data_IF_336838081331
#
_entry.id   IF_336838081331
#
_cell.length_a   1.000
_cell.length_b   1.000
_cell.length_c   1.000
_cell.angle_alpha   90.00
_cell.angle_beta   90.00
_cell.angle_gamma   90.00
#
_symmetry.space_group_name_H-M   'P 1'
#
loop_
_entity.id
_entity.type
_entity.pdbx_description
1 polymer ?
#
# COMPACT_ATOMS: atom_id res chain seq x y z
N UNK A 1 -0.01 -1.21 1.23
CA UNK A 1 1.18 0.12 0.70
C UNK A 1 2.25 -0.31 0.40
N UNK A 2 2.56 -1.45 0.04
CA UNK A 2 4.16 -1.39 0.10
C UNK A 2 4.59 -1.34 -1.67
N UNK A 3 3.52 -1.36 -2.73
CA UNK A 3 3.48 -1.01 -3.84
C UNK A 3 4.16 0.53 -4.49
N UNK A 4 3.45 1.41 -4.20
CA UNK A 4 3.60 2.72 -3.94
C UNK A 4 4.30 4.06 -3.02
N UNK A 5 5.21 3.08 -1.70
CA UNK A 5 5.85 3.64 -0.85
C UNK A 5 7.57 3.78 -0.83
N UNK A 6 8.06 4.92 -0.89
CA UNK A 6 9.30 4.92 -0.88
C UNK A 6 10.36 3.83 -0.42
N UNK A 7 11.53 3.17 -0.53
CA UNK A 7 12.22 2.14 0.18
C UNK A 7 12.38 2.79 1.83
N UNK A 8 12.33 3.45 1.71
CA UNK A 8 13.29 4.46 3.26
C UNK A 8 11.34 3.96 4.21
N UNK A 9 10.56 4.51 3.83
CA UNK A 9 9.17 3.69 4.56
C UNK A 9 9.41 2.28 5.10
N UNK A 10 9.29 1.69 3.06
CA UNK A 10 9.06 0.19 3.25
C UNK A 10 10.50 -0.45 4.07
N UNK A 11 11.40 -0.01 4.24
CA UNK A 11 12.07 -0.38 5.76
C UNK A 11 12.31 -0.01 6.89
N UNK A 12 11.71 1.10 6.73
CA UNK A 12 11.28 1.68 8.57
C UNK A 12 9.77 0.81 8.96
N UNK A 13 8.72 0.44 7.78
CA UNK A 13 7.47 -0.25 8.49
C UNK A 13 8.10 -1.99 8.23
N UNK A 14 9.12 -2.60 8.06
CA UNK A 14 9.35 -3.46 8.08
C UNK A 14 10.56 -3.83 9.53
N UNK A 15 10.91 -2.96 9.76
CA UNK A 15 11.45 -2.46 11.00
C UNK A 15 10.43 -2.20 12.24
N UNK A 16 9.12 -1.85 11.74
CA UNK A 16 7.80 -1.55 12.70
C UNK A 16 7.83 -3.28 12.75
N UNK A 17 7.34 -3.66 11.67
CA UNK A 17 6.94 -4.72 11.83
C UNK A 17 7.24 -6.15 12.46
N UNK A 18 8.69 -5.79 12.63
CA UNK A 18 9.29 -7.09 13.07
C UNK A 18 9.82 -6.43 14.53
N UNK A 19 9.94 -5.43 14.98
CA UNK A 19 9.71 -5.13 16.52
C UNK A 19 9.83 -5.55 17.49
N UNK A 20 8.64 -6.59 17.72
CA UNK A 20 8.55 -7.68 18.29
C UNK A 20 9.89 -9.26 18.29
N UNK A 21 10.47 -9.20 17.65
CA UNK A 21 11.65 -10.26 17.67
C UNK A 21 12.97 -9.45 18.15
N UNK A 22 12.54 -8.48 18.23
CA UNK A 22 14.01 -7.71 18.79
C UNK A 22 13.53 -7.38 20.30
N UNK A 23 12.79 -7.66 21.01
CA UNK A 23 11.79 -7.75 22.33
C UNK A 23 12.15 -8.91 22.85
N UNK A 24 11.86 -10.22 21.67
CA UNK A 24 12.56 -11.41 22.60
C UNK A 24 14.05 -11.96 22.30
N UNK A 25 14.93 -11.30 21.84
CA UNK A 25 16.48 -11.33 21.57
C UNK A 25 17.10 -11.78 20.49
N UNK A 26 15.41 -11.94 19.13
CA UNK A 26 16.13 -12.55 18.09
C UNK A 26 16.47 -11.54 17.19
N UNK A 27 17.58 -10.10 16.94
CA UNK A 27 17.98 -9.50 16.40
C UNK A 27 18.64 -9.70 15.27
N UNK A 28 19.49 -11.06 15.56
CA UNK A 28 19.70 -11.11 13.67
C UNK A 28 18.63 -11.66 13.08
N UNK A 29 17.80 -12.60 13.27
CA UNK A 29 16.44 -12.62 12.48
C UNK A 29 15.70 -11.87 12.44
N UNK A 30 15.58 -10.92 13.57
CA UNK A 30 14.94 -9.49 12.78
C UNK A 30 15.60 -8.86 11.34
N UNK A 31 17.02 -8.46 11.34
CA UNK A 31 17.67 -8.37 10.59
C UNK A 31 17.49 -9.00 9.03
N UNK A 32 17.52 -10.34 9.08
CA UNK A 32 17.66 -11.17 7.93
C UNK A 32 16.21 -10.97 7.29
N UNK A 33 15.14 -10.59 8.54
CA UNK A 33 13.77 -10.71 7.47
C UNK A 33 13.63 -9.42 7.25
N UNK A 34 14.02 -8.76 7.89
CA UNK A 34 14.16 -7.07 6.93
C UNK A 34 14.80 -7.23 6.15
N UNK A 35 15.74 -7.50 5.58
CA UNK A 35 16.69 -7.17 4.71
C UNK A 35 15.88 -8.21 3.42
N UNK A 36 14.84 -9.38 4.08
CA UNK A 36 14.58 -10.26 2.78
C UNK A 36 13.44 -9.14 2.27
N UNK A 37 11.93 -8.74 2.75
CA UNK A 37 11.30 -8.14 3.03
C UNK A 37 11.39 -6.94 1.92
N UNK A 38 12.70 -6.18 2.29
CA UNK A 38 13.25 -5.38 1.60
C UNK A 38 13.64 -5.76 0.24
N UNK A 39 14.53 -6.52 -0.40
CA UNK A 39 14.42 -6.91 -1.66
C UNK A 39 13.71 -7.38 -2.40
N UNK A 40 12.72 -7.99 -1.39
CA UNK A 40 11.27 -8.34 -2.23
C UNK A 40 10.74 -6.78 -3.16
N UNK A 41 10.34 -5.82 -2.04
CA UNK A 41 10.37 -4.85 -2.42
C UNK A 41 11.14 -3.83 -3.25
N UNK A 42 12.36 -3.79 -3.35
CA UNK A 42 13.15 -3.66 -4.25
C UNK A 42 12.75 -4.01 -6.08
N UNK A 43 12.55 -5.42 -5.26
CA UNK A 43 12.68 -6.45 -6.75
C UNK A 43 11.49 -6.37 -7.34
N UNK A 44 10.36 -5.96 -6.91
CA UNK A 44 8.90 -5.38 -7.16
C UNK A 44 8.81 -3.80 -7.54
N UNK A 45 9.57 -3.02 -6.93
CA UNK A 45 9.86 -1.21 -7.46
C UNK A 45 10.44 -1.61 -8.88
N UNK A 46 11.48 -2.47 -8.88
CA UNK A 46 12.30 -2.65 -10.07
C UNK A 46 11.31 -3.23 -11.27
N UNK A 47 10.70 -4.29 -11.48
CA UNK A 47 9.76 -4.82 -11.99
C UNK A 47 8.38 -3.54 -12.41
N UNK A 48 8.45 -2.95 -11.72
CA UNK A 48 7.27 -2.17 -11.86
C UNK A 48 7.70 -0.96 -12.93
N UNK A 49 8.65 -0.32 -12.27
CA UNK A 49 9.12 1.09 -13.14
C UNK A 49 10.24 0.63 -14.32
N UNK A 50 10.61 -0.68 -14.81
CA UNK A 50 11.01 -1.02 -15.95
C UNK A 50 10.06 -0.92 -17.22
N UNK A 51 10.42 0.77 -17.51
CA UNK A 51 10.20 1.15 -18.68
C UNK A 51 9.81 0.10 -19.99
N UNK A 52 8.61 0.51 -20.31
CA UNK A 52 7.93 -0.45 -21.60
C UNK A 52 6.41 -1.23 -21.34
N UNK A 53 6.62 -1.21 -19.90
CA UNK A 53 4.91 -1.88 -19.76
C UNK A 53 4.09 -1.00 -19.31
N UNK A 54 3.52 -0.88 -20.32
CA UNK A 54 2.39 0.38 -20.48
C UNK A 54 0.89 -0.13 -19.86
N UNK A 55 0.86 -1.31 -18.30
CA UNK A 55 0.16 -2.02 -17.74
C UNK A 55 -0.20 -0.97 -16.61
N UNK A 56 -1.41 -0.73 -17.18
CA UNK A 56 -2.84 -0.07 -15.57
C UNK A 56 -2.36 -0.86 -14.65
N UNK A 57 -1.99 -0.01 -13.22
CA UNK A 57 -2.01 -0.30 -12.07
C UNK A 57 -3.06 0.11 -11.43
N UNK A 58 -3.91 -0.36 -10.87
CA UNK A 58 -4.86 -0.20 -9.81
C UNK A 58 -4.70 -0.94 -8.67
N UNK A 59 -4.46 0.44 -7.26
CA UNK A 59 -4.60 0.03 -5.93
C UNK A 59 -5.37 0.73 -5.19
N UNK A 60 -6.27 -0.24 -4.44
CA UNK A 60 -7.15 0.18 -3.11
C UNK A 60 -6.23 0.26 -1.84
N UNK A 61 -6.69 1.55 -0.94
CA UNK A 61 -5.83 1.98 0.41
C UNK A 61 -7.25 2.30 1.80
N UNK A 62 -7.54 1.69 2.47
CA UNK A 62 -8.23 2.16 3.21
C UNK A 62 -7.90 3.42 3.63
N UNK A 63 -8.89 4.54 3.96
CA UNK A 63 -8.85 5.72 4.48
C UNK A 63 -8.24 5.74 5.78
N UNK A 64 -8.82 5.04 6.92
CA UNK A 64 -8.06 4.69 8.46
C UNK A 64 -6.42 4.36 7.99
N UNK A 65 -5.86 3.30 7.36
CA UNK A 65 -4.55 3.07 6.89
C UNK A 65 -3.85 4.16 6.88
N UNK A 66 -3.97 5.71 5.58
CA UNK A 66 -3.73 6.42 5.63
C UNK A 66 -3.69 7.49 6.77
N UNK A 67 -4.91 7.55 7.42
CA UNK A 67 -4.73 8.64 8.44
C UNK A 67 -3.81 7.69 10.17
N UNK A 68 -3.94 6.69 9.79
CA UNK A 68 -2.55 6.14 10.69
C UNK A 68 -1.50 6.44 10.21
N UNK A 69 -0.88 6.40 8.84
CA UNK A 69 0.41 6.82 8.79
C UNK A 69 0.76 8.19 9.09
N UNK A 70 -0.31 9.02 8.40
CA UNK A 70 -0.28 10.56 8.64
C UNK A 70 0.21 10.52 10.23
N UNK A 71 -0.95 10.24 11.17
CA UNK A 71 -0.76 10.22 12.41
C UNK A 71 -0.04 9.72 13.24
N UNK A 72 1.04 8.63 12.61
CA UNK A 72 2.04 8.04 13.41
C UNK A 72 1.09 7.11 14.07
N UNK A 73 -0.26 6.27 13.79
CA UNK A 73 -0.73 5.63 14.99
C UNK A 73 -0.62 4.06 14.26
N UNK A 74 -0.95 3.14 15.54
CA UNK A 74 -1.25 1.93 15.12
C UNK A 74 0.46 0.78 14.31
N UNK A 75 0.44 0.36 13.28
CA UNK A 75 1.43 -0.32 12.75
C UNK A 75 2.63 1.16 12.05
N UNK A 76 2.19 2.33 12.36
CA UNK A 76 3.23 3.69 12.19
C UNK A 76 3.55 3.99 13.30
N UNK A 77 3.71 3.70 14.39
CA UNK A 77 3.45 4.04 15.65
C UNK A 77 5.56 4.55 16.22
N UNK A 78 5.75 3.36 15.30
CA UNK A 78 7.50 3.70 15.12
C UNK A 78 8.13 4.34 14.47
N UNK A 79 7.63 4.14 13.11
CA UNK A 79 7.89 5.09 12.02
C UNK A 79 8.21 6.86 12.29
N UNK A 80 9.66 7.21 12.06
CA UNK A 80 9.77 8.23 12.28
C UNK A 80 8.75 9.65 11.16
N UNK A 81 8.68 10.47 11.78
CA UNK A 81 7.66 11.56 11.12
C UNK A 81 7.89 12.15 9.88
N UNK A 82 9.33 12.16 9.64
CA UNK A 82 9.92 12.59 8.37
C UNK A 82 9.64 11.64 7.19
N UNK A 83 9.93 10.26 7.45
CA UNK A 83 9.96 9.24 7.08
C UNK A 83 8.14 9.09 6.35
N UNK A 84 7.37 9.67 7.07
CA UNK A 84 5.70 9.37 6.96
C UNK A 84 5.31 10.51 6.05
N UNK A 85 5.99 11.61 6.17
CA UNK A 85 6.08 12.92 5.15
C UNK A 85 6.66 12.50 4.21
N UNK A 86 7.90 11.87 3.91
CA UNK A 86 8.19 11.69 2.67
C UNK A 86 7.63 10.90 1.50
N UNK A 87 6.46 9.63 2.15
CA UNK A 87 5.84 8.70 1.97
C UNK A 87 4.37 9.28 1.19
N UNK A 88 4.06 10.39 2.06
CA UNK A 88 2.72 11.08 1.39
C UNK A 88 3.03 11.90 -0.14
N UNK A 89 3.92 12.50 0.42
CA UNK A 89 4.84 13.46 -0.61
C UNK A 89 5.00 12.62 -1.84
N UNK A 90 6.11 11.42 -1.59
CA UNK A 90 6.46 10.14 -3.01
C UNK A 90 4.91 9.93 -3.63
N UNK A 91 3.48 9.65 -2.84
CA UNK A 91 2.43 9.02 -3.28
C UNK A 91 1.76 9.82 -4.72
N UNK A 92 2.41 11.50 -3.70
CA UNK A 92 1.83 12.91 -4.29
C UNK A 92 2.50 12.51 -5.78
N UNK A 93 3.65 12.59 -5.82
CA UNK A 93 4.40 13.14 -7.01
C UNK A 93 4.97 11.66 -7.77
N UNK A 94 4.46 10.41 -7.33
CA UNK A 94 3.98 9.43 -8.17
C UNK A 94 2.98 9.55 -8.85
N UNK A 95 1.75 9.50 -8.02
CA UNK A 95 0.51 10.56 -9.03
C UNK A 95 0.33 11.37 -10.40
N UNK A 96 1.20 11.80 -9.60
CA UNK A 96 1.29 13.52 -11.04
C UNK A 96 1.97 12.37 -12.36
N UNK A 97 3.54 11.86 -11.45
CA UNK A 97 4.30 11.13 -12.78
C UNK A 97 3.71 10.58 -13.58
N UNK A 98 2.89 9.34 -13.43
CA UNK A 98 2.40 8.48 -13.81
C UNK A 98 0.91 8.73 -14.27
N UNK A 99 0.69 9.69 -14.33
CA UNK A 99 -0.42 10.00 -15.25
C UNK A 99 -0.99 9.21 -16.59
N UNK A 100 -2.07 8.60 -16.22
CA UNK A 100 -2.35 7.27 -17.36
C UNK A 100 -1.94 5.85 -17.09
N UNK A 101 -1.08 5.55 -15.71
CA UNK A 101 -1.16 3.93 -15.75
C UNK A 101 -1.17 3.66 -14.11
N UNK A 102 -1.23 4.55 -13.34
CA UNK A 102 -1.31 4.67 -12.42
C UNK A 102 -2.92 4.74 -11.65
N UNK A 103 -3.64 4.21 -10.73
CA UNK A 103 -4.55 4.42 -10.14
C UNK A 103 -4.70 4.28 -9.04
N UNK A 104 -5.09 5.41 -7.79
CA UNK A 104 -5.38 4.63 -6.56
C UNK A 104 -6.73 5.32 -6.24
N UNK A 105 -7.07 4.52 -5.28
CA UNK A 105 -8.48 4.22 -4.86
C UNK A 105 -8.48 4.41 -3.62
N UNK A 106 -8.80 5.15 -3.01
CA UNK A 106 -8.74 5.19 -1.36
C UNK A 106 -10.47 5.56 -1.02
N UNK A 107 -10.57 4.32 -0.23
CA UNK A 107 -12.19 3.85 0.29
C UNK A 107 -12.37 4.01 1.65
N UNK A 108 -13.47 4.58 2.04
CA UNK A 108 -13.71 4.51 3.83
C UNK A 108 -13.89 3.05 4.20
N UNK A 109 -13.67 3.13 5.47
CA UNK A 109 -13.41 1.60 5.83
C UNK A 109 -14.77 1.11 6.23
N UNK A 110 -16.15 1.94 6.40
CA UNK A 110 -17.43 1.74 6.14
C UNK A 110 -18.18 0.95 4.58
N UNK A 111 -17.09 1.40 3.78
CA UNK A 111 -17.91 1.03 2.37
C UNK A 111 -17.21 -0.53 2.09
N UNK A 112 -16.19 -0.92 3.32
CA UNK A 112 -15.28 -2.53 3.06
C UNK A 112 -16.21 -3.14 3.83
N UNK A 113 -17.30 -2.93 5.04
CA UNK A 113 -17.39 -3.51 5.75
C UNK A 113 -18.27 -5.43 5.63
N UNK A 114 -18.89 -4.59 4.69
CA UNK A 114 -20.37 -5.88 4.08
C UNK A 114 -18.95 -6.85 3.20
N UNK A 115 -18.46 -5.82 2.74
CA UNK A 115 -17.19 -7.02 1.42
C UNK A 115 -15.91 -7.83 2.77
N UNK A 116 -16.13 -7.46 4.03
CA UNK A 116 -14.95 -7.75 4.45
C UNK A 116 -14.56 -9.71 4.83
N UNK A 117 -16.03 -10.62 4.39
CA UNK A 117 -15.42 -11.81 4.05
C UNK A 117 -14.70 -12.00 2.85
N UNK A 118 -15.13 -11.05 1.48
CA UNK A 118 -14.29 -10.84 0.44
C UNK A 118 -13.15 -10.57 0.81
N UNK A 119 -13.09 -9.55 1.12
CA UNK A 119 -11.66 -9.03 1.53
C UNK A 119 -10.34 -9.93 2.20
N UNK A 120 -11.11 -11.05 3.12
CA UNK A 120 -10.22 -11.91 3.92
C UNK A 120 -9.26 -11.64 4.95
N UNK A 121 -9.31 -9.78 5.83
CA UNK A 121 -8.64 -9.27 6.01
C UNK A 121 -7.62 -8.89 5.66
N UNK A 122 -7.83 -8.19 4.21
CA UNK A 122 -6.82 -7.69 3.52
C UNK A 122 -7.01 -5.99 3.78
N UNK A 123 -5.92 -5.39 3.70
CA UNK A 123 -5.96 -3.33 4.36
C UNK A 123 -5.40 -2.87 3.15
N UNK A 124 -4.91 -3.68 2.15
CA UNK A 124 -4.54 -3.17 0.46
C UNK A 124 -4.81 -4.37 -0.50
N UNK A 125 -5.27 -3.82 -1.57
CA UNK A 125 -5.09 -4.35 -2.95
C UNK A 125 -5.20 -4.59 -3.80
N UNK A 126 -3.91 -4.60 -4.77
CA UNK A 126 -3.63 -3.98 -5.77
C UNK A 126 -3.70 -4.99 -6.52
N UNK A 127 -3.86 -4.71 -7.75
CA UNK A 127 -4.44 -5.34 -9.11
C UNK A 127 -3.37 -5.00 -10.41
N UNK A 128 -2.44 -5.04 -11.04
CA UNK A 128 -1.66 -5.66 -12.46
C UNK A 128 -2.35 -5.33 -13.71
N UNK A 129 -3.13 -4.50 -14.43
CA UNK A 129 -3.92 -4.84 -15.02
C UNK A 129 -4.94 -6.48 -15.15
N UNK A 130 -4.79 -7.32 -16.02
CA UNK A 130 -5.44 -8.78 -15.97
C UNK A 130 -4.23 -9.82 -15.65
N UNK A 131 -2.66 -9.29 -15.34
CA UNK A 131 -1.61 -10.42 -14.75
C UNK A 131 -1.32 -10.27 -13.68
N UNK A 132 -1.59 -9.76 -12.52
CA UNK A 132 -1.05 -10.30 -11.13
C UNK A 132 -2.50 -9.08 -10.43
N UNK A 133 -2.56 -10.08 -9.30
CA UNK A 133 -2.58 -9.14 -7.89
C UNK A 133 -2.09 -9.13 -7.12
N UNK A 134 -1.95 -8.44 -5.71
CA UNK A 134 -1.29 -8.07 -4.62
C UNK A 134 -2.12 -8.00 -3.52
N UNK A 135 -1.99 -8.87 -2.84
CA UNK A 135 -3.20 -8.50 -1.36
C UNK A 135 -1.81 -8.41 0.01
N UNK A 136 -2.13 -7.59 0.75
CA UNK A 136 -1.89 -6.88 1.79
C UNK A 136 -3.22 -7.36 2.91
N UNK A 137 -2.22 -7.88 4.00
CA UNK A 137 -3.37 -8.98 5.57
C UNK A 137 -2.74 -7.70 6.44
N UNK A 138 -3.91 -7.63 7.22
CA UNK A 138 -3.89 -7.26 8.54
C UNK A 138 -2.12 -7.28 9.44
N UNK A 139 -1.57 -8.21 9.61
CA UNK A 139 -0.60 -8.94 10.07
C UNK A 139 0.55 -8.33 9.44
N UNK A 140 0.48 -7.65 8.09
CA UNK A 140 1.62 -6.95 7.05
C UNK A 140 2.07 -8.16 6.34
N UNK A 141 1.68 -9.46 6.05
CA UNK A 141 1.86 -9.92 5.20
C UNK A 141 1.38 -9.51 3.79
N UNK A 142 2.22 -10.44 2.53
CA UNK A 142 1.72 -10.16 1.29
C UNK A 142 1.84 -10.86 0.47
N UNK A 143 0.74 -11.72 -0.13
CA UNK A 143 0.41 -12.52 -1.05
C UNK A 143 0.41 -11.94 -1.99
N UNK A 144 0.84 -12.67 -3.18
CA UNK A 144 0.81 -12.41 -4.68
C UNK A 144 0.33 -13.30 -5.52
N UNK A 145 -0.52 -13.58 -6.46
CA UNK A 145 -1.02 -14.18 -7.43
C UNK A 145 -1.19 -13.80 -8.92
N UNK A 146 -0.48 -14.41 -9.48
CA UNK A 146 -0.52 -14.60 -11.47
C UNK A 146 -1.73 -15.08 -11.99
N UNK A 147 -2.49 -15.75 -11.10
CA UNK A 147 -3.70 -17.28 -11.39
C UNK A 147 -4.64 -16.16 -12.03
N UNK A 148 -5.01 -16.46 -13.31
CA UNK A 148 -5.74 -15.13 -13.83
C UNK A 148 -7.37 -15.30 -13.56
N UNK A 149 -8.04 -16.08 -12.34
CA UNK A 149 -9.59 -16.31 -11.92
C UNK A 149 -9.18 -15.33 -10.71
N UNK A 150 -7.95 -15.33 -9.99
CA UNK A 150 -7.87 -14.81 -8.86
C UNK A 150 -7.60 -12.99 -9.43
N UNK A 151 -6.88 -13.15 -10.45
CA UNK A 151 -6.70 -11.62 -11.00
C UNK A 151 -7.92 -10.91 -11.31
N UNK A 152 -8.42 -11.61 -11.92
CA UNK A 152 -10.02 -11.52 -12.79
C UNK A 152 -11.41 -11.47 -11.09
N UNK A 153 -11.18 -12.21 -10.35
CA UNK A 153 -11.70 -11.39 -8.79
C UNK A 153 -11.90 -10.37 -8.85
N UNK A 154 -10.33 -10.25 -8.30
CA UNK A 154 -10.33 -8.84 -7.55
C UNK A 154 -10.04 -8.01 -8.54
N UNK A 155 -9.31 -7.72 -9.25
CA UNK A 155 -9.94 -7.10 -11.02
C UNK A 155 -11.26 -6.23 -10.57
N UNK A 156 -12.50 -6.92 -10.86
CA UNK A 156 -13.97 -7.30 -10.45
C UNK A 156 -14.44 -6.48 -9.00
N UNK A 157 -13.52 -7.17 -7.91
CA UNK A 157 -14.00 -6.20 -6.61
C UNK A 157 -13.57 -4.49 -6.81
N UNK A 158 -12.42 -4.60 -7.17
CA UNK A 158 -11.97 -3.44 -7.34
C UNK A 158 -12.58 -2.30 -8.04
N UNK A 159 -13.13 -2.78 -9.06
CA UNK A 159 -14.00 -2.13 -9.98
C UNK A 159 -15.34 -1.31 -8.91
N UNK A 160 -15.75 -2.77 -8.41
CA UNK A 160 -16.73 -2.38 -7.51
C UNK A 160 -16.82 -1.51 -6.38
N UNK A 161 -15.78 -1.69 -6.03
CA UNK A 161 -14.77 -0.41 -4.55
C UNK A 161 -14.84 0.40 -5.02
N UNK A 162 -14.56 0.95 -6.27
CA UNK A 162 -13.98 1.94 -7.17
C UNK A 162 -15.30 2.71 -6.96
N UNK A 163 -16.81 2.15 -7.52
CA UNK A 163 -17.70 2.62 -7.68
C UNK A 163 -18.23 3.67 -6.45
N UNK A 164 -17.80 3.20 -4.93
CA UNK A 164 -18.02 3.42 -3.75
C UNK A 164 -17.13 4.03 -3.11
N UNK A 165 -16.29 4.39 -3.54
CA UNK A 165 -14.90 4.87 -3.17
C UNK A 165 -15.64 6.69 -2.48
N UNK A 166 -14.51 7.20 -1.58
CA UNK A 166 -14.84 8.48 -1.12
C UNK A 166 -13.47 9.45 -1.90
N UNK A 167 -12.48 8.99 -2.52
CA UNK A 167 -11.77 9.79 -3.49
C UNK A 167 -11.87 8.53 -4.96
N UNK A 168 -12.14 8.78 -5.93
CA UNK A 168 -12.23 8.62 -7.56
C UNK A 168 -11.35 8.66 -8.50
N UNK A 169 -11.36 9.87 -8.54
CA UNK A 169 -10.68 10.78 -9.47
C UNK A 169 -9.08 10.91 -8.90
N UNK A 170 -7.98 11.66 -9.35
CA UNK A 170 -6.33 11.55 -9.19
C UNK A 170 -6.83 13.13 -8.29
N UNK A 171 -7.73 14.29 -8.90
CA UNK A 171 -7.64 15.01 -7.95
C UNK A 171 -7.97 15.22 -6.65
N UNK A 172 -9.01 14.39 -6.01
CA UNK A 172 -9.73 14.07 -5.06
C UNK A 172 -8.62 13.24 -4.00
N UNK A 173 -8.49 12.44 -4.75
CA UNK A 173 -6.80 11.88 -4.00
C UNK A 173 -5.99 12.37 -3.66
N UNK A 174 -5.33 13.20 -4.16
CA UNK A 174 -4.20 14.24 -4.33
C UNK A 174 -5.14 15.50 -2.86
N UNK A 175 -6.03 16.16 -3.14
CA UNK A 175 -6.41 16.51 -2.00
C UNK A 175 -6.19 15.83 -0.99
N UNK A 176 -6.70 14.90 -0.93
CA UNK A 176 -6.46 13.71 0.57
C UNK A 176 -5.70 13.84 1.31
N UNK A 177 -4.39 13.74 0.08
CA UNK A 177 -2.89 13.00 0.41
C UNK A 177 -2.20 14.61 0.95
N UNK A 178 -2.97 15.60 0.65
CA UNK A 178 -2.61 16.80 0.78
C UNK A 178 -2.79 17.57 2.23
N UNK A 179 -4.04 17.30 2.88
CA UNK A 179 -4.91 17.35 3.53
C UNK A 179 -4.11 16.20 4.95
N UNK A 180 -4.21 14.78 4.39
CA UNK A 180 -3.32 13.71 5.33
C UNK A 180 -2.04 14.34 5.75
N UNK A 181 -1.06 15.07 4.49
CA UNK A 181 0.56 15.91 4.72
C UNK A 181 0.07 16.72 5.69
N UNK A 182 -0.95 17.71 5.86
CA UNK A 182 -1.08 18.59 6.18
C UNK A 182 -1.27 18.27 7.90
N UNK A 183 -2.11 17.35 8.18
CA UNK A 183 -2.23 16.49 9.53
C UNK A 183 -0.78 15.67 10.12
N UNK A 184 0.09 15.60 9.58
CA UNK A 184 1.41 15.19 9.96
C UNK A 184 1.76 15.45 11.33
N UNK A 185 2.30 14.86 12.28
CA UNK A 185 2.10 15.51 13.48
C UNK A 185 3.62 14.61 14.14
#
# INVERSE_FOLDING_TARGET
MCSLTTPELTHAYHEALFGELEAVGLREEKQCLVAFYDAIGQARRTQRFRRGSATSFTQLILRSDLAQLAQGTGLYRSVRREVRERALEHLSALLEAAAGWITLVIVEDRAVQDLRPALWGFESIGVCADKAVFLRQRNGAVIWSGNAQQVDRYARLLRSLHARAAARDRSTVLELLETLRAMTR
#
